data_IF_105690121457
#
_entry.id   IF_105690121457
#
_cell.length_a   1.000
_cell.length_b   1.000
_cell.length_c   1.000
_cell.angle_alpha   90.00
_cell.angle_beta   90.00
_cell.angle_gamma   90.00
#
_symmetry.space_group_name_H-M   'P 1'
#
loop_
_entity.id
_entity.type
_entity.pdbx_description
1 polymer ?
#
# COMPACT_ATOMS: atom_id res chain seq x y z
N UNK A 1 -11.54 5.72 10.49
CA UNK A 1 -11.26 5.11 9.03
C UNK A 1 -10.22 5.47 8.12
N UNK A 2 -10.33 4.41 7.79
CA UNK A 2 -8.83 4.33 6.98
C UNK A 2 -8.83 4.79 5.22
N UNK A 3 -8.44 5.59 5.15
CA UNK A 3 -8.85 6.12 3.73
C UNK A 3 -7.86 5.86 2.68
N UNK A 4 -8.73 4.98 1.69
CA UNK A 4 -7.60 4.46 0.43
C UNK A 4 -8.48 4.96 -0.57
N UNK A 5 -6.74 5.61 -1.55
CA UNK A 5 -6.78 6.08 -2.43
C UNK A 5 -6.32 5.23 -3.52
N UNK A 6 -7.15 4.72 -4.70
CA UNK A 6 -7.09 3.95 -5.60
C UNK A 6 -6.65 4.55 -7.04
N UNK A 7 -5.77 3.90 -7.54
CA UNK A 7 -4.71 4.91 -8.89
C UNK A 7 -4.85 3.56 -9.67
N UNK A 8 -5.68 3.52 -10.82
CA UNK A 8 -5.86 2.60 -12.34
C UNK A 8 -6.74 3.17 -13.06
N UNK A 9 -5.99 3.11 -14.14
CA UNK A 9 -6.73 3.75 -15.38
C UNK A 9 -7.76 2.63 -15.97
N UNK A 10 -7.95 1.51 -15.53
CA UNK A 10 -8.95 0.32 -15.83
C UNK A 10 -9.77 0.52 -14.88
N UNK A 11 -11.15 1.25 -15.41
CA UNK A 11 -12.43 1.81 -14.98
C UNK A 11 -12.90 0.23 -13.91
N UNK A 12 -13.00 -0.64 -14.80
CA UNK A 12 -13.37 -2.01 -13.84
C UNK A 12 -12.73 -2.50 -13.42
N UNK A 13 -11.03 -2.48 -12.99
CA UNK A 13 -10.32 -2.99 -12.00
C UNK A 13 -10.31 -2.02 -10.53
N UNK A 14 -10.20 -0.97 -11.11
CA UNK A 14 -10.69 0.30 -9.59
C UNK A 14 -11.43 0.04 -9.39
N UNK A 15 -12.94 -0.21 -10.03
CA UNK A 15 -14.59 -0.97 -9.22
C UNK A 15 -14.44 -1.69 -8.46
N UNK A 16 -13.74 -2.49 -8.67
CA UNK A 16 -13.65 -4.44 -7.90
C UNK A 16 -13.07 -4.07 -6.63
N UNK A 17 -11.74 -3.58 -7.24
CA UNK A 17 -10.71 -2.70 -6.14
C UNK A 17 -11.43 -1.89 -5.01
N UNK A 18 -12.18 -1.38 -5.38
CA UNK A 18 -13.14 -0.28 -4.51
C UNK A 18 -13.73 -1.30 -3.61
N UNK A 19 -14.65 -1.95 -4.06
CA UNK A 19 -15.23 -3.39 -3.50
C UNK A 19 -14.68 -4.00 -2.05
N UNK A 20 -13.27 -4.29 -2.86
CA UNK A 20 -12.49 -5.15 -2.11
C UNK A 20 -12.00 -4.31 -0.65
N UNK A 21 -11.58 -2.88 -0.98
CA UNK A 21 -11.68 -2.35 -0.18
C UNK A 21 -12.48 -2.00 0.75
N UNK A 22 -13.62 -1.47 0.73
CA UNK A 22 -14.86 -1.71 1.38
C UNK A 22 -15.46 -2.99 1.91
N UNK A 23 -14.52 -3.74 1.31
CA UNK A 23 -15.26 -4.91 2.37
C UNK A 23 -14.30 -5.03 3.38
N UNK A 24 -13.02 -4.60 3.15
CA UNK A 24 -12.38 -5.26 4.75
C UNK A 24 -12.76 -3.79 5.88
N UNK A 25 -12.58 -4.29 6.57
CA UNK A 25 -13.32 -3.62 8.11
C UNK A 25 -11.71 -2.81 8.49
N UNK A 26 -12.84 -1.44 8.53
CA UNK A 26 -12.12 0.02 8.68
C UNK A 26 -11.33 0.66 7.83
N UNK A 27 -11.71 -0.03 6.52
CA UNK A 27 -11.49 0.74 5.18
C UNK A 27 -12.15 1.58 4.53
N UNK A 28 -12.02 2.42 3.70
CA UNK A 28 -12.86 2.74 3.29
C UNK A 28 -12.15 3.58 1.93
N UNK A 29 -12.90 3.45 0.50
CA UNK A 29 -11.96 4.34 -0.62
C UNK A 29 -12.47 5.45 -0.79
N UNK A 30 -11.68 6.64 -0.62
CA UNK A 30 -11.78 8.25 -0.64
C UNK A 30 -12.29 8.89 -1.63
N UNK A 31 -11.51 7.58 -2.92
CA UNK A 31 -11.41 8.05 -4.61
C UNK A 31 -10.71 7.15 -5.05
N UNK A 32 -11.01 7.22 -6.42
CA UNK A 32 -10.23 6.80 -7.97
C UNK A 32 -9.68 8.03 -8.46
N UNK A 33 -8.63 7.72 -8.88
CA UNK A 33 -7.30 8.49 -10.04
C UNK A 33 -7.51 7.57 -10.96
N UNK A 34 -7.57 8.12 -12.39
CA UNK A 34 -7.47 6.91 -13.63
C UNK A 34 -6.18 7.86 -14.20
N UNK A 35 -5.61 8.69 -13.92
CA UNK A 35 -4.04 9.37 -14.14
C UNK A 35 -3.18 9.67 -12.71
N UNK A 36 -1.71 9.73 -13.60
CA UNK A 36 -1.23 10.43 -12.63
C UNK A 36 -1.46 11.71 -12.04
N UNK A 37 -1.49 12.29 -13.08
CA UNK A 37 -1.95 13.62 -13.01
C UNK A 37 -3.18 13.92 -11.81
N UNK A 38 -4.11 13.40 -11.53
CA UNK A 38 -5.63 12.90 -10.71
C UNK A 38 -5.15 12.74 -9.57
N UNK A 39 -4.12 11.58 -9.38
CA UNK A 39 -3.47 11.07 -8.09
C UNK A 39 -2.61 12.18 -7.69
N UNK A 40 -1.74 13.19 -8.57
CA UNK A 40 -0.85 13.88 -7.86
C UNK A 40 -1.57 15.00 -7.13
N UNK A 41 -2.90 15.50 -8.00
CA UNK A 41 -3.28 16.74 -7.45
C UNK A 41 -4.18 16.23 -5.99
N UNK A 42 -4.90 15.05 -6.12
CA UNK A 42 -5.28 14.66 -4.71
C UNK A 42 -4.29 14.64 -3.29
N UNK A 43 -3.17 14.05 -3.86
CA UNK A 43 -2.04 14.16 -2.91
C UNK A 43 -1.56 15.14 -2.44
N UNK A 44 -1.31 16.02 -3.34
CA UNK A 44 -1.09 17.82 -3.01
C UNK A 44 -2.30 18.57 -2.27
N UNK A 45 -3.37 17.92 -2.39
CA UNK A 45 -4.25 18.78 -1.06
C UNK A 45 -4.47 18.29 -0.22
N UNK A 46 -3.83 18.90 1.00
CA UNK A 46 -4.07 18.44 2.32
C UNK A 46 -5.31 18.18 3.26
N UNK A 47 -6.23 18.90 2.18
CA UNK A 47 -7.63 18.21 2.63
C UNK A 47 -7.98 17.25 2.59
N UNK A 48 -7.85 16.56 1.69
CA UNK A 48 -8.10 15.26 1.09
C UNK A 48 -7.55 14.07 2.37
N UNK A 49 -7.85 13.33 2.75
CA UNK A 49 -7.19 12.62 3.91
C UNK A 49 -7.05 11.51 3.19
N UNK A 50 -5.59 11.00 3.05
CA UNK A 50 -4.94 9.80 2.22
C UNK A 50 -4.51 8.95 3.29
N UNK A 51 -4.50 7.68 3.47
CA UNK A 51 -3.68 7.14 4.24
C UNK A 51 -2.73 5.83 3.63
N UNK A 52 -3.77 5.49 2.54
CA UNK A 52 -3.22 4.39 2.06
C UNK A 52 -3.39 4.17 0.39
N UNK A 53 -2.08 4.20 -0.55
CA UNK A 53 -2.70 4.49 -1.86
C UNK A 53 -2.68 2.78 -2.78
N UNK A 54 -3.61 2.88 -3.37
CA UNK A 54 -3.23 1.11 -3.92
C UNK A 54 -3.15 1.52 -5.34
N UNK A 55 -1.80 1.07 -6.19
CA UNK A 55 -1.33 1.79 -7.14
C UNK A 55 -0.82 0.43 -8.02
N UNK A 56 -1.57 0.92 -9.44
CA UNK A 56 -0.96 -0.18 -10.66
C UNK A 56 0.36 0.72 -11.05
N UNK A 57 0.95 -0.07 -12.11
CA UNK A 57 2.21 0.13 -12.40
C UNK A 57 1.82 0.44 -14.21
N UNK A 58 1.13 -0.25 -14.40
CA UNK A 58 0.71 -0.23 -16.07
C UNK A 58 -0.32 0.43 -16.24
N UNK A 59 -0.55 1.81 -16.74
CA UNK A 59 -1.78 2.71 -16.85
C UNK A 59 -1.05 3.28 -18.27
N UNK A 60 -2.30 3.55 -19.19
CA UNK A 60 -2.32 3.59 -20.55
C UNK A 60 -0.91 4.82 -20.99
N UNK A 61 -1.22 6.00 -20.35
CA UNK A 61 -0.15 7.07 -20.41
C UNK A 61 0.24 7.28 -19.23
N UNK A 62 0.69 6.39 -18.55
CA UNK A 62 1.41 7.04 -17.65
C UNK A 62 2.22 5.48 -16.81
N UNK A 63 3.46 5.78 -16.40
CA UNK A 63 4.04 4.57 -15.44
C UNK A 63 3.58 4.69 -13.77
N UNK A 64 3.02 4.24 -13.05
CA UNK A 64 2.88 3.91 -11.92
C UNK A 64 3.63 4.29 -10.95
N UNK A 65 5.01 3.58 -11.30
CA UNK A 65 5.71 4.09 -10.60
C UNK A 65 6.68 5.09 -10.22
N UNK A 66 6.01 6.53 -11.38
CA UNK A 66 6.53 7.86 -11.20
C UNK A 66 5.59 8.16 -10.26
N UNK A 67 4.67 7.50 -9.50
CA UNK A 67 4.06 8.24 -8.41
C UNK A 67 4.70 8.30 -7.29
N UNK A 68 5.33 7.11 -7.13
CA UNK A 68 6.17 6.93 -5.82
C UNK A 68 7.42 8.17 -5.33
N UNK A 69 8.01 8.73 -6.13
CA UNK A 69 8.55 10.10 -5.56
C UNK A 69 7.86 11.14 -5.44
N UNK A 70 6.75 11.39 -6.03
CA UNK A 70 6.38 12.19 -5.84
C UNK A 70 5.36 11.96 -4.32
N UNK A 71 5.05 10.96 -4.09
CA UNK A 71 3.75 10.65 -2.78
C UNK A 71 5.53 11.06 -1.74
N UNK A 72 6.57 10.27 -1.92
CA UNK A 72 7.46 10.55 -1.08
C UNK A 72 7.85 12.30 -0.36
N UNK A 73 7.98 12.78 -1.91
CA UNK A 73 8.39 14.36 -1.82
C UNK A 73 7.09 15.07 -1.13
N UNK A 74 6.12 14.59 -0.93
CA UNK A 74 4.98 15.01 -0.67
C UNK A 74 4.95 15.60 1.05
N UNK A 75 5.77 14.56 1.91
CA UNK A 75 6.09 15.31 3.11
C UNK A 75 4.56 14.10 4.12
N UNK A 76 4.04 13.75 3.24
CA UNK A 76 2.69 13.32 3.53
C UNK A 76 2.80 12.06 4.13
N UNK A 77 2.61 10.95 5.29
CA UNK A 77 2.60 9.85 5.66
C UNK A 77 1.29 8.66 5.35
N UNK A 78 1.91 8.50 3.62
CA UNK A 78 0.81 7.97 2.81
C UNK A 78 2.15 6.12 2.77
N UNK A 79 1.03 5.59 2.73
CA UNK A 79 1.53 4.43 2.37
C UNK A 79 1.00 3.54 0.94
N UNK A 80 2.11 2.99 0.26
CA UNK A 80 1.49 2.42 -1.25
C UNK A 80 1.59 1.19 -0.67
N UNK A 81 0.59 0.58 -1.58
CA UNK A 81 0.80 -0.82 -1.64
C UNK A 81 0.35 -0.92 -2.84
N UNK A 82 1.30 -1.70 -4.03
CA UNK A 82 1.10 -1.69 -5.44
C UNK A 82 0.27 -3.00 -5.98
N UNK A 83 -0.75 -3.13 -6.90
CA UNK A 83 -1.55 -3.97 -7.90
C UNK A 83 -1.16 -4.11 -9.24
N UNK A 84 -0.13 -5.03 -9.60
CA UNK A 84 -0.17 -4.41 -10.71
C UNK A 84 -0.11 -6.21 -11.10
N UNK A 85 0.13 -5.87 -12.86
CA UNK A 85 0.62 -7.31 -13.50
C UNK A 85 1.96 -7.51 -13.65
N UNK A 86 2.35 -6.71 -13.41
CA UNK A 86 3.81 -6.47 -13.47
C UNK A 86 4.91 -6.95 -12.08
N UNK A 87 5.46 -8.41 -12.88
CA UNK A 87 6.10 -9.44 -11.98
C UNK A 87 7.85 -9.48 -12.30
N UNK A 88 8.06 -8.33 -13.16
CA UNK A 88 9.34 -8.34 -13.48
C UNK A 88 10.43 -7.30 -12.17
N UNK A 89 11.45 -8.30 -12.13
CA UNK A 89 12.44 -8.45 -11.03
C UNK A 89 12.60 -6.39 -10.82
N UNK A 90 12.96 -5.86 -12.21
CA UNK A 90 13.58 -4.51 -12.24
C UNK A 90 12.21 -3.31 -11.44
N UNK A 91 10.84 -3.46 -11.92
CA UNK A 91 9.55 -2.98 -11.20
C UNK A 91 9.73 -3.14 -9.91
N UNK A 92 10.04 -4.32 -9.14
CA UNK A 92 9.39 -5.27 -7.90
C UNK A 92 10.39 -4.30 -6.93
N UNK A 93 12.00 -4.49 -7.85
CA UNK A 93 12.85 -3.99 -7.23
C UNK A 93 12.52 -2.35 -6.59
N UNK A 94 12.24 -2.04 -8.08
CA UNK A 94 12.24 0.10 -7.77
C UNK A 94 11.11 -0.17 -6.84
N UNK A 95 9.73 -0.65 -6.62
CA UNK A 95 8.72 -0.18 -5.69
C UNK A 95 9.65 -0.60 -4.25
N UNK A 96 10.00 -1.58 -3.98
CA UNK A 96 10.37 -1.74 -2.48
C UNK A 96 11.53 -0.74 -2.25
N UNK A 97 12.41 -0.55 -3.31
CA UNK A 97 13.09 0.60 -3.02
C UNK A 97 12.69 2.16 -2.60
N UNK A 98 11.11 2.11 -2.87
CA UNK A 98 10.97 3.70 -2.32
C UNK A 98 9.84 2.91 -1.04
N UNK A 99 9.91 2.39 -0.98
CA UNK A 99 9.05 1.32 -0.07
C UNK A 99 7.77 1.40 0.48
N UNK A 100 7.55 0.86 -0.87
CA UNK A 100 6.11 0.61 -0.77
C UNK A 100 5.71 -0.74 0.40
N UNK A 101 4.86 -0.93 0.80
CA UNK A 101 4.43 -2.00 2.04
C UNK A 101 4.18 -3.62 1.21
N UNK A 102 3.75 -3.33 0.10
CA UNK A 102 2.91 -5.00 -0.26
C UNK A 102 3.16 -4.66 -1.73
N UNK A 103 3.12 -5.81 -2.54
CA UNK A 103 2.67 -6.14 -3.78
C UNK A 103 2.19 -7.26 -4.20
N UNK A 104 1.26 -6.74 -4.90
CA UNK A 104 0.07 -7.69 -5.17
C UNK A 104 0.29 -7.81 -6.61
N UNK A 105 0.35 -9.40 -7.40
CA UNK A 105 0.68 -9.59 -8.99
C UNK A 105 -0.65 -10.08 -9.05
N UNK A 106 -1.53 -9.20 -10.01
CA UNK A 106 -2.70 -9.70 -10.72
C UNK A 106 -2.37 -11.21 -11.54
N UNK A 107 -3.47 -12.41 -11.59
CA UNK A 107 -4.56 -11.81 -10.55
C UNK A 107 -4.07 -12.32 -9.56
N UNK A 108 -5.04 -11.95 -7.96
CA UNK A 108 -5.05 -12.18 -6.88
C UNK A 108 -6.09 -12.54 -6.40
N UNK A 109 -6.03 -13.24 -5.28
CA UNK A 109 -8.09 -13.29 -4.51
C UNK A 109 -8.18 -12.57 -3.36
N UNK A 110 -9.11 -12.13 -3.10
CA UNK A 110 -9.46 -11.39 -2.25
C UNK A 110 -8.97 -11.59 -0.72
N UNK A 111 -8.54 -13.01 0.05
CA UNK A 111 -8.03 -13.40 0.88
C UNK A 111 -6.93 -12.53 0.93
N UNK A 112 -5.88 -12.82 -0.30
CA UNK A 112 -4.90 -11.90 0.17
C UNK A 112 -4.70 -10.74 -0.06
N UNK A 113 -5.73 -10.02 -0.73
CA UNK A 113 -5.44 -8.54 -0.79
C UNK A 113 -6.24 -7.84 0.77
N UNK A 114 -6.71 -8.79 1.75
CA UNK A 114 -7.43 -8.79 3.06
C UNK A 114 -6.36 -8.69 4.09
N UNK A 115 -5.38 -9.66 3.76
CA UNK A 115 -3.47 -9.97 4.22
C UNK A 115 -3.25 -8.77 4.02
N UNK A 116 -3.35 -8.25 3.05
CA UNK A 116 -2.41 -7.04 2.55
C UNK A 116 -2.80 -5.72 3.72
N UNK A 117 -4.03 -5.97 3.59
CA UNK A 117 -4.34 -4.20 4.33
C UNK A 117 -4.23 -4.70 5.76
N UNK A 118 -4.59 -5.87 6.42
CA UNK A 118 -4.21 -5.87 7.76
C UNK A 118 -3.25 -6.21 8.26
N UNK A 119 -2.32 -6.73 7.50
CA UNK A 119 -1.05 -6.64 7.26
C UNK A 119 -0.68 -4.98 8.22
N UNK A 120 -0.99 -4.08 6.88
CA UNK A 120 -0.33 -2.83 6.84
C UNK A 120 -1.23 -2.30 8.65
N UNK A 121 -2.36 -2.39 8.60
CA UNK A 121 -3.07 -1.48 9.83
C UNK A 121 -2.42 -2.02 10.92
N UNK A 122 -2.23 -3.35 11.09
CA UNK A 122 -1.66 -3.65 12.54
C UNK A 122 -0.47 -3.40 12.56
N UNK A 123 0.64 -3.33 11.66
CA UNK A 123 1.70 -2.12 11.87
C UNK A 123 1.41 -0.28 11.88
N UNK A 124 0.87 -0.16 11.56
CA UNK A 124 0.01 1.23 11.66
C UNK A 124 -0.41 1.48 13.20
N UNK A 125 -1.17 0.72 13.44
CA UNK A 125 -2.00 0.51 14.94
C UNK A 125 -0.34 0.42 16.25
N UNK A 126 0.59 -0.79 15.90
CA UNK A 126 1.54 -0.76 16.59
C UNK A 126 2.27 0.28 16.41
N UNK A 127 2.66 1.28 16.01
CA UNK A 127 3.10 2.44 15.74
C UNK A 127 2.72 3.30 16.52
N UNK A 128 1.15 3.74 16.60
CA UNK A 128 0.29 4.74 16.61
C UNK A 128 0.82 4.80 18.49
N UNK A 129 0.91 3.44 18.78
CA UNK A 129 0.67 3.25 20.63
C UNK A 129 1.81 3.50 21.48
N UNK A 130 3.05 4.10 20.83
CA UNK A 130 4.20 4.09 21.29
C UNK A 130 4.38 5.64 20.97
N UNK A 131 5.28 6.74 22.60
CA UNK A 131 5.59 7.92 22.04
C UNK A 131 6.99 7.59 21.85
N UNK A 132 7.93 6.44 22.95
CA UNK A 132 8.90 5.93 22.54
C UNK A 132 8.94 4.48 21.98
N UNK A 133 9.97 4.11 21.92
CA UNK A 133 10.24 2.60 21.46
C UNK A 133 11.24 2.04 21.97
N UNK A 134 11.21 1.04 22.36
CA UNK A 134 12.54 -0.17 23.28
C UNK A 134 12.77 -1.12 21.65
N UNK A 135 14.13 -1.71 21.98
CA UNK A 135 14.50 -2.38 20.84
C UNK A 135 13.23 -3.36 20.04
N UNK A 136 13.01 -4.07 21.39
CA UNK A 136 11.56 -5.24 20.34
C UNK A 136 10.71 -4.55 20.32
N UNK A 137 10.32 -3.63 20.14
CA UNK A 137 9.13 -2.88 19.35
C UNK A 137 9.84 -2.68 18.20
N UNK A 138 11.05 -1.94 18.37
CA UNK A 138 11.45 -1.69 16.34
C UNK A 138 11.94 -2.76 15.78
N UNK A 139 12.10 -4.19 16.25
CA UNK A 139 12.03 -5.37 15.96
C UNK A 139 11.12 -5.86 15.50
N UNK A 140 9.71 -5.39 16.17
CA UNK A 140 8.55 -6.00 15.56
C UNK A 140 8.06 -5.38 14.45
N UNK A 141 8.17 -3.87 14.60
CA UNK A 141 7.85 -3.48 13.11
C UNK A 141 8.52 -3.40 11.96
N UNK A 142 9.94 -3.54 11.78
CA UNK A 142 10.80 -4.06 10.75
C UNK A 142 10.54 -5.72 10.52
N UNK A 143 10.44 -6.45 11.31
CA UNK A 143 10.70 -7.84 11.10
C UNK A 143 9.23 -8.60 10.89
N UNK A 144 8.44 -7.89 11.48
CA UNK A 144 6.90 -7.94 11.07
C UNK A 144 6.09 -8.63 12.28
N UNK A 145 7.15 -9.24 13.52
CA UNK A 145 7.26 -9.09 14.71
C UNK A 145 6.09 -11.08 14.30
N UNK A 146 6.31 -11.53 13.65
CA UNK A 146 6.01 -12.28 13.00
C UNK A 146 6.41 -13.74 13.84
N UNK A 147 6.10 -14.58 14.58
CA UNK A 147 6.21 -15.54 15.74
C UNK A 147 6.90 -16.78 14.41
N UNK A 148 6.36 -17.35 13.35
CA UNK A 148 6.52 -18.48 12.87
C UNK A 148 7.55 -18.11 12.20
N UNK A 149 7.76 -16.91 11.69
CA UNK A 149 9.13 -16.47 10.84
C UNK A 149 10.21 -16.91 12.06
N UNK A 150 10.72 -16.21 13.00
CA UNK A 150 11.75 -16.83 14.07
C UNK A 150 11.18 -18.46 14.05
N UNK A 151 10.43 -18.84 14.06
CA UNK A 151 10.10 -20.68 14.40
C UNK A 151 10.97 -21.28 13.17
N UNK A 152 10.81 -20.54 12.04
CA UNK A 152 11.28 -21.02 10.75
C UNK A 152 13.13 -21.10 10.52
N UNK A 153 13.44 -19.86 11.35
CA UNK A 153 14.66 -19.50 11.17
C UNK A 153 15.33 -20.83 12.53
N UNK A 154 14.62 -21.46 12.87
CA UNK A 154 15.17 -22.01 13.70
C UNK A 154 15.67 -23.94 13.20
N UNK A 155 14.76 -23.95 11.92
CA UNK A 155 14.99 -25.25 11.45
C UNK A 155 16.51 -25.23 10.68
N UNK A 156 17.13 -25.88 11.45
CA UNK A 156 18.80 -26.04 10.33
C UNK A 156 18.65 -26.11 8.28
#
# INVERSE_FOLDING_TARGET
MINVLIVDDDAMVADLNRLYVNRVEGFSCCGVASTLNQAEALIANPGQPIDLVLLDVYMQQDNGLDLLPIIRASGRPIDVIMISSASDAATIQTSMHYGVVDYLIKPFQFPRFEEALNGWKAKRSLMGSHQYYEQADVDRLIHGGAPELADSKKLP
#
